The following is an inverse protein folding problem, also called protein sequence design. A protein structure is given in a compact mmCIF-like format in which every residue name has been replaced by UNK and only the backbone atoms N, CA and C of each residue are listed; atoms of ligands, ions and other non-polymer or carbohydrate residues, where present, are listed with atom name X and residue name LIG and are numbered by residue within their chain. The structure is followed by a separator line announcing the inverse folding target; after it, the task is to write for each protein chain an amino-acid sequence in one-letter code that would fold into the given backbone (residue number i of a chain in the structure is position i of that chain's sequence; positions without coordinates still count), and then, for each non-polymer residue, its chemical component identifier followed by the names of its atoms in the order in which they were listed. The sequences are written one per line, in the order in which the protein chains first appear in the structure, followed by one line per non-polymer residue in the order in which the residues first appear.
data_IF_350779691426
#
_entry.id   IF_350779691426
#
_cell.length_a   1.000
_cell.length_b   1.000
_cell.length_c   1.000
_cell.angle_alpha   90.00
_cell.angle_beta   90.00
_cell.angle_gamma   90.00
#
_symmetry.space_group_name_H-M   'P 1'
#
loop_
_entity.id
_entity.type
_entity.pdbx_description
1 polymer ?
#
# COMPACT_ATOMS: atom_id res chain seq x y z
N UNK A 1 -5.61 -22.96 10.13
CA UNK A 1 -4.84 -21.91 9.88
C UNK A 1 -3.21 -21.72 10.35
N UNK A 2 -2.24 -21.30 9.52
CA UNK A 2 -1.00 -20.96 10.36
C UNK A 2 -1.41 -19.59 11.20
N UNK A 3 -0.79 -19.26 11.80
CA UNK A 3 -1.19 -18.08 13.21
C UNK A 3 -1.21 -16.86 12.47
N UNK A 4 -1.90 -15.74 12.52
CA UNK A 4 -1.88 -14.82 11.46
C UNK A 4 -0.54 -13.85 12.15
N UNK A 5 0.76 -13.62 10.75
CA UNK A 5 1.55 -13.03 10.81
C UNK A 5 1.36 -12.17 11.46
N UNK A 6 2.02 -11.50 12.84
CA UNK A 6 1.31 -10.04 13.27
C UNK A 6 1.69 -9.17 12.08
N UNK A 7 0.59 -7.99 12.74
CA UNK A 7 0.48 -6.86 11.55
C UNK A 7 1.65 -6.04 12.16
N UNK A 8 3.12 -5.29 11.28
CA UNK A 8 3.58 -4.79 11.03
C UNK A 8 3.49 -3.43 11.31
N UNK A 9 3.40 -2.71 12.04
CA UNK A 9 3.00 -0.79 12.30
C UNK A 9 4.87 -0.64 12.53
N UNK A 10 5.13 0.04 11.54
CA UNK A 10 6.42 1.26 11.66
C UNK A 10 6.06 1.87 12.78
N UNK A 11 6.77 2.44 13.86
CA UNK A 11 6.80 3.40 14.47
C UNK A 11 8.08 4.33 14.78
N UNK A 12 8.94 4.32 13.84
CA UNK A 12 9.47 4.95 13.06
C UNK A 12 10.36 4.95 12.20
N UNK A 13 10.79 6.02 10.54
CA UNK A 13 12.04 5.38 9.93
C UNK A 13 12.94 6.37 10.10
N UNK A 14 13.99 6.31 9.40
CA UNK A 14 15.15 7.33 9.46
C UNK A 14 15.05 8.13 8.38
N UNK A 15 15.77 9.24 8.64
CA UNK A 15 15.22 10.55 7.79
C UNK A 15 16.48 9.87 6.56
N UNK A 16 17.21 9.14 6.75
CA UNK A 16 18.46 8.65 5.44
C UNK A 16 17.94 7.64 4.79
N UNK A 17 16.85 7.07 5.65
CA UNK A 17 16.34 5.85 4.60
C UNK A 17 15.12 6.54 3.52
N UNK A 18 14.30 7.61 4.46
CA UNK A 18 13.10 8.88 4.08
C UNK A 18 14.27 9.23 2.79
N UNK A 19 14.63 9.83 2.98
CA UNK A 19 15.84 10.25 1.72
C UNK A 19 16.08 9.33 0.51
N UNK A 20 17.13 8.47 1.39
CA UNK A 20 17.24 7.34 -0.24
C UNK A 20 15.76 6.84 -1.24
N UNK A 21 14.96 6.48 -0.18
CA UNK A 21 13.81 6.12 -1.04
C UNK A 21 12.68 6.89 -1.77
N UNK A 22 12.91 8.59 -1.50
CA UNK A 22 12.51 9.29 -1.62
C UNK A 22 12.96 10.71 -2.56
N UNK A 23 14.04 10.53 -2.92
CA UNK A 23 15.14 11.56 -3.44
C UNK A 23 14.58 11.92 -4.76
N UNK A 24 14.38 11.34 -5.76
CA UNK A 24 13.94 11.74 -7.05
C UNK A 24 12.63 11.82 -7.14
N UNK A 25 11.87 11.56 -6.10
CA UNK A 25 10.25 11.95 -6.34
C UNK A 25 10.22 12.82 -5.97
N UNK A 26 10.73 13.10 -4.85
CA UNK A 26 10.35 14.53 -4.09
C UNK A 26 11.63 16.10 -4.60
N UNK A 27 12.35 15.25 -5.31
CA UNK A 27 13.14 16.20 -5.71
C UNK A 27 14.32 17.23 -4.15
N UNK A 28 14.67 15.98 -3.66
CA UNK A 28 15.46 16.59 -2.62
C UNK A 28 16.76 16.64 -2.97
N UNK A 29 17.83 17.47 -2.60
CA UNK A 29 18.95 17.63 -2.30
C UNK A 29 19.42 18.03 -1.04
N UNK A 30 20.66 17.34 -0.61
CA UNK A 30 21.33 17.26 1.01
C UNK A 30 22.13 18.60 0.28
N UNK A 31 21.89 19.72 1.27
CA UNK A 31 22.98 21.07 1.37
C UNK A 31 23.58 21.16 2.49
N UNK A 32 22.73 20.43 3.42
CA UNK A 32 23.74 20.40 4.86
C UNK A 32 24.74 18.88 4.87
N UNK A 33 24.61 18.48 6.14
CA UNK A 33 25.30 17.28 6.14
C UNK A 33 24.52 15.70 6.94
N UNK A 34 25.07 14.84 6.68
CA UNK A 34 24.72 13.79 6.58
C UNK A 34 24.23 13.64 8.26
N UNK A 35 24.76 13.65 8.91
CA UNK A 35 25.00 13.82 10.31
C UNK A 35 23.34 13.51 11.01
N UNK A 36 22.24 14.20 10.35
CA UNK A 36 21.12 13.66 10.71
C UNK A 36 20.17 12.68 9.62
N UNK A 37 21.06 12.00 9.44
CA UNK A 37 20.46 10.91 8.78
C UNK A 37 19.68 9.70 9.54
N UNK A 38 20.35 9.41 10.96
CA UNK A 38 19.75 8.42 11.14
C UNK A 38 18.85 8.92 12.43
N UNK A 39 18.11 10.39 12.63
CA UNK A 39 16.77 10.79 13.28
C UNK A 39 16.09 10.18 12.62
N UNK A 40 15.15 10.05 13.72
CA UNK A 40 13.60 9.44 13.94
C UNK A 40 12.45 10.17 13.11
N UNK A 41 11.95 9.83 12.16
CA UNK A 41 10.63 10.18 11.70
C UNK A 41 9.93 9.61 12.58
N UNK A 42 8.87 10.23 13.21
CA UNK A 42 7.89 9.20 14.14
C UNK A 42 6.43 9.37 13.92
N UNK A 43 6.30 10.60 13.20
CA UNK A 43 4.32 10.85 12.32
C UNK A 43 4.50 10.27 10.89
N UNK A 44 3.54 9.94 10.35
CA UNK A 44 3.97 10.26 8.67
C UNK A 44 3.50 11.72 8.45
N UNK A 45 3.45 12.41 8.54
CA UNK A 45 2.91 13.68 7.99
C UNK A 45 4.44 14.96 8.09
N UNK A 46 4.10 15.98 7.42
CA UNK A 46 4.94 17.00 7.97
C UNK A 46 4.38 18.45 8.15
N UNK A 47 5.40 18.97 8.31
CA UNK A 47 4.90 20.11 9.78
C UNK A 47 5.65 21.57 8.95
N UNK A 48 5.09 22.47 8.94
CA UNK A 48 4.98 24.31 8.35
C UNK A 48 5.22 24.69 9.73
N UNK A 49 6.46 25.26 10.35
CA UNK A 49 6.91 25.62 11.65
C UNK A 49 6.76 27.53 11.43
N UNK A 50 5.69 27.76 11.32
CA UNK A 50 5.24 29.36 11.29
C UNK A 50 5.11 29.74 12.36
N UNK A 51 4.75 29.04 13.52
CA UNK A 51 4.16 30.04 14.60
C UNK A 51 5.57 29.55 15.65
N UNK A 52 5.99 28.36 15.12
CA UNK A 52 7.07 28.03 16.05
C UNK A 52 9.18 29.30 15.94
N UNK A 53 8.66 29.63 14.51
CA UNK A 53 9.81 30.19 14.37
C UNK A 53 9.33 31.91 15.33
N UNK A 54 8.08 32.18 14.87
CA UNK A 54 7.90 33.45 16.27
C UNK A 54 8.14 32.71 17.57
N UNK A 55 8.15 32.43 17.83
CA UNK A 55 8.41 32.01 19.25
C UNK A 55 7.32 30.78 20.13
N UNK A 56 6.04 30.63 19.29
CA UNK A 56 5.42 29.60 20.10
C UNK A 56 5.43 28.23 19.90
N UNK A 57 5.63 27.37 20.68
CA UNK A 57 5.95 25.86 20.79
C UNK A 57 5.09 25.30 21.34
N UNK A 58 4.00 25.82 22.27
CA UNK A 58 2.60 24.99 22.84
C UNK A 58 2.01 24.13 21.67
N UNK A 59 2.16 22.45 21.76
CA UNK A 59 1.86 21.91 20.29
C UNK A 59 2.58 21.71 19.42
N UNK A 60 3.61 22.63 19.65
CA UNK A 60 4.79 22.15 18.35
C UNK A 60 5.05 20.82 17.72
N UNK A 61 5.15 19.94 16.67
CA UNK A 61 5.03 18.97 16.38
C UNK A 61 6.50 18.68 16.06
N UNK A 62 7.32 18.62 16.56
CA UNK A 62 8.83 18.16 16.78
C UNK A 62 8.65 17.02 16.02
N UNK A 63 7.83 15.53 15.92
CA UNK A 63 8.07 14.46 15.49
C UNK A 63 8.00 13.92 14.66
N UNK A 64 7.58 15.61 13.33
CA UNK A 64 7.40 15.69 11.95
C UNK A 64 8.36 15.76 11.21
N UNK A 65 8.44 16.05 9.99
CA UNK A 65 9.39 16.90 9.05
C UNK A 65 9.18 18.41 9.10
N UNK A 66 10.18 19.33 8.68
CA UNK A 66 10.00 20.29 9.21
C UNK A 66 9.92 21.14 7.64
N UNK A 67 9.15 21.77 7.14
CA UNK A 67 9.06 22.36 5.77
C UNK A 67 9.10 24.08 5.99
N UNK A 68 10.07 24.24 5.51
CA UNK A 68 10.30 26.18 5.36
C UNK A 68 9.92 26.11 3.82
N UNK A 69 8.47 26.88 3.73
CA UNK A 69 7.93 27.14 2.41
C UNK A 69 8.35 28.77 2.37
N UNK A 70 7.63 29.37 1.97
CA UNK A 70 7.77 30.82 1.55
C UNK A 70 7.08 31.48 2.34
N UNK A 71 6.22 31.40 3.09
CA UNK A 71 5.44 32.30 4.80
C UNK A 71 6.94 31.97 5.42
N UNK A 72 7.52 31.00 5.68
CA UNK A 72 8.47 30.58 6.89
C UNK A 72 10.28 31.32 6.37
N UNK A 73 10.22 31.04 5.27
CA UNK A 73 11.22 31.58 4.64
C UNK A 73 11.45 33.57 4.67
N UNK A 74 10.47 34.00 4.25
CA UNK A 74 10.18 35.34 4.15
C UNK A 74 10.03 36.27 5.29
N UNK A 75 9.29 35.70 6.47
CA UNK A 75 9.66 35.62 7.58
C UNK A 75 10.72 35.75 8.12
N UNK A 76 11.65 34.64 8.23
CA UNK A 76 13.66 34.43 8.55
C UNK A 76 13.89 35.66 7.96
N UNK A 77 13.87 35.63 6.62
CA UNK A 77 14.27 36.75 5.93
C UNK A 77 14.26 38.64 6.54
N UNK A 78 13.02 38.08 6.86
CA UNK A 78 13.13 39.50 7.56
C UNK A 78 13.09 40.06 9.31
N UNK A 79 13.97 38.94 9.30
CA UNK A 79 13.92 39.21 10.30
C UNK A 79 15.63 39.63 10.92
N UNK A 80 15.65 40.32 12.15
CA UNK A 80 17.70 41.13 12.09
C UNK A 80 18.14 39.63 12.64
N UNK A 81 19.39 39.80 11.54
CA UNK A 81 20.91 38.53 12.01
C UNK A 81 20.33 37.83 13.26
N UNK A 82 20.98 38.48 14.06
CA UNK A 82 20.69 38.07 15.71
C UNK A 82 19.74 37.33 16.02
N UNK A 83 19.05 37.98 16.04
CA UNK A 83 16.93 37.68 16.34
C UNK A 83 16.49 36.34 15.12
N UNK A 84 17.23 35.78 14.10
CA UNK A 84 16.52 35.34 13.04
C UNK A 84 18.15 33.47 13.57
N UNK A 85 19.26 34.21 13.70
CA UNK A 85 19.78 32.78 14.32
C UNK A 85 19.33 32.08 15.64
N UNK A 86 18.77 33.33 16.34
CA UNK A 86 18.35 32.70 17.41
C UNK A 86 16.88 32.13 17.83
N UNK A 87 16.09 32.97 16.55
CA UNK A 87 14.45 31.97 16.75
C UNK A 87 15.17 30.40 15.51
N UNK A 88 15.84 30.28 15.06
CA UNK A 88 16.29 29.11 14.00
C UNK A 88 16.75 27.95 15.04
N UNK A 89 17.84 28.59 15.73
CA UNK A 89 18.37 27.68 17.03
C UNK A 89 17.66 27.39 17.74
N UNK A 90 16.49 27.99 18.49
CA UNK A 90 15.08 27.73 19.86
C UNK A 90 14.57 26.53 18.74
N UNK A 91 14.31 26.62 17.33
CA UNK A 91 13.68 25.47 16.33
C UNK A 91 14.55 24.27 16.05
N UNK A 92 15.76 24.56 16.63
CA UNK A 92 16.81 23.25 16.38
C UNK A 92 17.37 22.48 17.36
N UNK A 93 16.76 23.51 18.89
CA UNK A 93 16.77 22.77 20.07
C UNK A 93 15.66 21.49 20.40
N UNK A 94 14.95 21.77 19.58
CA UNK A 94 14.00 20.26 19.70
C UNK A 94 14.43 19.63 19.12
N UNK A 95 14.23 18.12 19.10
CA UNK A 95 14.39 16.74 18.58
C UNK A 95 13.66 16.32 17.25
N UNK A 96 14.05 17.35 16.26
CA UNK A 96 13.03 17.54 14.74
C UNK A 96 14.02 16.54 14.28
N UNK A 97 13.28 15.62 13.07
CA UNK A 97 13.99 14.79 12.74
C UNK A 97 14.70 15.19 11.03
N UNK A 98 14.08 16.54 10.76
CA UNK A 98 15.08 17.26 9.64
C UNK A 98 14.20 18.18 9.25
N UNK A 99 15.09 19.26 8.47
CA UNK A 99 14.83 20.57 8.12
C UNK A 99 14.32 20.54 5.79
N UNK A 100 13.19 20.61 5.88
CA UNK A 100 13.00 20.73 4.45
C UNK A 100 12.97 21.76 3.60
N UNK A 101 13.66 22.44 3.26
CA UNK A 101 13.43 24.11 2.08
C UNK A 101 13.12 23.89 1.19
N UNK A 102 11.81 24.43 1.16
CA UNK A 102 10.75 24.26 -0.71
C UNK A 102 11.40 25.43 -1.71
N UNK A 103 10.68 25.15 -2.58
CA UNK A 103 10.18 26.19 -3.85
C UNK A 103 12.20 26.69 -4.65
N UNK A 104 13.06 25.46 -3.96
CA UNK A 104 14.32 26.17 -4.29
C UNK A 104 15.09 27.14 -3.82
N UNK A 105 14.63 27.42 -2.00
CA UNK A 105 14.96 29.05 -1.39
C UNK A 105 16.35 28.51 -0.86
N UNK A 106 17.23 28.99 -0.52
CA UNK A 106 18.18 28.69 0.04
C UNK A 106 19.02 29.32 1.45
N UNK A 107 18.53 28.42 2.58
CA UNK A 107 18.58 29.56 3.74
C UNK A 107 20.04 29.87 4.05
N UNK A 108 20.77 30.89 4.74
CA UNK A 108 21.54 31.24 5.09
C UNK A 108 22.97 29.98 5.40
N UNK A 109 23.83 30.57 5.58
CA UNK A 109 25.05 29.41 5.84
C UNK A 109 25.60 29.21 7.01
N UNK A 110 24.94 30.54 7.67
CA UNK A 110 24.87 30.54 9.49
C UNK A 110 23.61 29.59 9.90
N UNK A 111 22.74 29.68 9.50
CA UNK A 111 21.63 28.95 9.30
C UNK A 111 21.91 27.42 9.40
N UNK A 112 22.22 27.22 8.66
CA UNK A 112 22.59 25.31 8.08
C UNK A 112 23.42 24.86 8.77
N UNK A 113 24.58 25.74 9.68
CA UNK A 113 25.89 25.49 10.43
C UNK A 113 25.01 25.00 11.53
N UNK A 114 23.94 26.05 11.41
CA UNK A 114 23.50 25.85 13.35
C UNK A 114 22.41 24.56 13.01
N UNK A 115 21.86 23.99 12.41
CA UNK A 115 21.17 23.35 11.93
C UNK A 115 22.09 21.71 12.26
N UNK A 116 23.34 22.18 11.35
CA UNK A 116 24.53 20.61 11.48
C UNK A 116 24.71 20.52 13.25
N UNK A 117 24.99 21.71 13.40
CA UNK A 117 25.81 21.50 14.83
C UNK A 117 24.75 21.00 15.59
N UNK A 118 23.76 20.96 15.77
CA UNK A 118 22.29 20.24 16.17
C UNK A 118 22.37 19.05 16.11
N UNK A 119 22.82 18.30 14.57
CA UNK A 119 22.63 17.01 14.28
C UNK A 119 21.80 17.20 13.44
N UNK A 120 20.94 17.94 12.64
CA UNK A 120 19.63 18.12 12.07
C UNK A 120 20.36 18.23 10.48
N UNK A 121 20.09 17.37 9.34
CA UNK A 121 20.18 17.26 8.41
C UNK A 121 19.38 18.80 7.43
N UNK A 122 19.89 19.01 6.60
CA UNK A 122 19.00 20.44 5.90
C UNK A 122 18.97 19.93 4.53
N UNK A 123 17.44 19.35 3.76
CA UNK A 123 17.59 19.41 2.25
C UNK A 123 16.86 20.32 1.66
N UNK A 124 16.79 20.61 0.41
CA UNK A 124 16.28 21.61 -0.33
C UNK A 124 15.42 20.84 -1.51
N UNK A 125 14.50 21.43 -1.86
CA UNK A 125 13.45 20.81 -2.81
C UNK A 125 13.04 21.40 -3.76
N UNK A 126 13.27 22.11 -5.43
CA UNK A 126 12.63 22.61 -6.21
C UNK A 126 11.28 22.70 -6.08
N UNK A 127 10.19 21.80 -5.50
CA UNK A 127 8.82 21.12 -5.36
C UNK A 127 8.23 22.87 -4.89
N UNK A 128 6.98 23.35 -5.86
CA UNK A 128 6.45 24.16 -4.79
C UNK A 128 6.11 23.62 -3.24
N UNK A 129 5.56 24.68 -2.18
CA UNK A 129 5.49 23.72 -0.81
C UNK A 129 4.60 23.07 -0.87
N UNK A 130 3.25 23.48 -1.31
CA UNK A 130 1.96 22.65 -1.17
C UNK A 130 1.83 20.83 -1.78
N UNK A 131 2.92 21.28 -3.36
CA UNK A 131 2.68 20.35 -3.79
C UNK A 131 3.99 19.03 -3.29
N UNK A 132 5.19 19.43 -2.79
CA UNK A 132 5.81 18.55 -1.47
C UNK A 132 5.54 18.37 -0.43
N UNK A 133 4.81 19.40 0.66
CA UNK A 133 4.32 18.76 1.40
C UNK A 133 2.75 17.66 1.42
N UNK A 134 1.72 17.80 0.28
CA UNK A 134 0.86 16.87 -0.47
C UNK A 134 2.17 15.31 -1.03
N UNK A 135 2.90 15.36 -1.65
CA UNK A 135 4.02 14.34 -1.99
C UNK A 135 4.60 13.78 -0.64
N UNK A 136 4.86 14.42 0.07
CA UNK A 136 6.02 13.55 1.29
C UNK A 136 4.99 13.12 2.42
N UNK A 137 3.92 13.63 2.35
CA UNK A 137 2.23 13.24 3.39
C UNK A 137 2.23 11.27 2.62
N UNK A 138 1.64 11.73 1.29
CA UNK A 138 1.78 10.54 1.32
C UNK A 138 2.47 9.10 0.76
N UNK A 139 4.28 9.91 0.76
CA UNK A 139 5.17 8.99 0.83
C UNK A 139 5.12 8.47 2.40
N UNK A 140 5.38 9.27 3.35
CA UNK A 140 4.90 9.06 5.00
C UNK A 140 4.06 7.68 4.78
N UNK A 141 2.80 8.30 4.66
CA UNK A 141 2.17 6.94 4.96
C UNK A 141 1.96 6.05 4.53
N UNK A 142 2.15 6.07 3.40
CA UNK A 142 2.60 4.26 2.52
C UNK A 142 3.76 3.61 3.36
N UNK A 143 4.96 4.46 3.89
CA UNK A 143 5.87 3.92 4.56
C UNK A 143 5.44 3.36 6.35
N UNK A 144 4.63 4.19 6.56
CA UNK A 144 4.01 4.07 7.78
C UNK A 144 2.78 2.84 7.88
N UNK A 145 2.20 2.59 6.61
CA UNK A 145 0.88 1.87 6.92
C UNK A 145 1.38 0.61 7.23
N UNK A 146 0.35 0.16 7.80
CA UNK A 146 0.23 -0.99 8.39
C UNK A 146 0.48 -2.15 7.57
N UNK A 147 1.28 -3.03 7.68
CA UNK A 147 1.48 -3.97 6.39
C UNK A 147 1.47 -6.07 7.42
N UNK A 148 0.78 -6.66 6.52
CA UNK A 148 1.19 -7.90 6.75
C UNK A 148 0.94 -9.27 5.61
N UNK A 149 1.99 -10.19 5.87
CA UNK A 149 2.42 -11.02 4.87
C UNK A 149 1.71 -12.21 4.92
N UNK A 150 0.80 -12.51 4.21
CA UNK A 150 0.18 -13.68 4.21
C UNK A 150 0.59 -14.53 3.07
N UNK A 151 0.77 -16.32 3.20
CA UNK A 151 0.66 -17.32 2.21
C UNK A 151 -0.54 -17.26 1.00
N UNK A 152 -0.11 -17.14 0.00
CA UNK A 152 -1.02 -17.27 -1.43
C UNK A 152 -0.49 -16.61 -2.60
N UNK A 153 -1.05 -16.74 -3.29
CA UNK A 153 -1.04 -15.91 -4.90
C UNK A 153 -1.82 -15.15 -4.94
N UNK A 154 -1.37 -13.70 -5.58
CA UNK A 154 -2.17 -12.36 -6.01
C UNK A 154 -2.29 -12.18 -7.52
N UNK A 155 -3.03 -12.41 -8.34
CA UNK A 155 -3.76 -11.73 -9.82
C UNK A 155 -4.49 -10.80 -9.83
N UNK A 156 -4.54 -9.99 -10.59
CA UNK A 156 -5.18 -9.12 -11.66
C UNK A 156 -6.27 -9.84 -12.74
N UNK A 157 -7.29 -10.39 -12.21
CA UNK A 157 -8.10 -10.84 -13.02
C UNK A 157 -9.02 -9.60 -13.75
N UNK A 158 -8.94 -9.44 -15.27
CA UNK A 158 -10.26 -8.67 -15.50
C UNK A 158 -10.25 -7.21 -14.41
N UNK A 159 -9.42 -7.11 -14.01
CA UNK A 159 -9.26 -5.48 -13.16
C UNK A 159 -9.58 -6.12 -11.46
N UNK A 160 -10.08 -7.12 -11.35
CA UNK A 160 -10.00 -7.43 -9.68
C UNK A 160 -9.39 -8.10 -9.26
N UNK A 161 -8.10 -7.85 -8.21
CA UNK A 161 -7.39 -7.83 -7.20
C UNK A 161 -7.61 -9.69 -6.52
N UNK A 162 -7.36 -10.66 -6.90
CA UNK A 162 -7.76 -11.92 -6.24
C UNK A 162 -6.53 -12.46 -5.58
N UNK A 163 -6.98 -12.27 -4.41
CA UNK A 163 -5.99 -12.90 -3.70
C UNK A 163 -6.25 -14.47 -3.30
N UNK A 164 -5.49 -15.68 -3.91
CA UNK A 164 -5.45 -17.18 -4.16
C UNK A 164 -5.00 -17.86 -2.85
N UNK A 165 -5.84 -18.31 -2.23
CA UNK A 165 -5.37 -19.38 -0.78
C UNK A 165 -5.67 -20.49 -0.91
N UNK A 166 -5.06 -21.67 -0.47
CA UNK A 166 -5.55 -23.15 -0.66
C UNK A 166 -4.38 -24.08 0.42
N UNK A 167 -4.38 -25.11 0.62
CA UNK A 167 -3.43 -25.69 1.33
C UNK A 167 -2.08 -25.60 0.43
N UNK A 168 -1.34 -26.27 1.16
CA UNK A 168 0.04 -26.25 0.21
C UNK A 168 -0.21 -27.47 -1.32
N UNK A 169 0.32 -27.67 -2.45
CA UNK A 169 0.12 -28.36 -3.47
C UNK A 169 -1.74 -28.22 -3.89
N UNK A 170 -2.18 -27.47 -3.29
CA UNK A 170 -3.86 -27.61 -4.29
C UNK A 170 -4.03 -27.06 -5.23
N UNK A 171 -3.02 -26.61 -6.11
CA UNK A 171 -2.70 -26.05 -7.47
C UNK A 171 -2.68 -24.48 -7.59
N UNK A 172 -2.26 -23.90 -6.55
CA UNK A 172 -2.36 -22.29 -6.27
C UNK A 172 -1.80 -21.91 -7.62
N UNK A 173 -0.33 -22.42 -7.92
CA UNK A 173 0.36 -21.63 -8.95
C UNK A 173 0.08 -22.12 -10.20
N UNK A 174 -0.33 -23.47 -10.49
CA UNK A 174 -0.44 -23.91 -11.71
C UNK A 174 -1.83 -23.09 -11.97
N UNK A 175 -3.35 -22.56 -11.46
CA UNK A 175 -4.21 -21.66 -11.51
C UNK A 175 -3.89 -20.39 -11.86
N UNK A 176 -2.54 -20.15 -11.30
CA UNK A 176 -2.45 -18.62 -11.73
C UNK A 176 -1.26 -18.58 -13.11
N UNK A 177 -1.03 -19.74 -13.49
CA UNK A 177 -1.06 -20.03 -14.96
C UNK A 177 -2.03 -20.12 -15.90
N UNK A 178 -2.81 -20.89 -15.69
CA UNK A 178 -3.98 -20.81 -16.44
C UNK A 178 -4.57 -19.34 -16.76
N UNK A 179 -4.80 -19.02 -15.57
CA UNK A 179 -5.20 -16.90 -15.54
C UNK A 179 -4.24 -16.42 -16.17
N UNK A 180 -2.87 -16.35 -16.11
CA UNK A 180 -2.04 -15.79 -17.20
C UNK A 180 -2.36 -15.72 -18.90
N UNK A 181 -2.36 -17.05 -18.96
CA UNK A 181 -2.74 -17.23 -20.39
C UNK A 181 -4.44 -17.08 -20.67
N UNK A 182 -4.75 -16.46 -20.13
CA UNK A 182 -6.48 -15.87 -20.11
C UNK A 182 -6.20 -14.43 -20.17
N UNK A 183 -5.07 -13.75 -20.02
CA UNK A 183 -4.70 -12.61 -20.16
C UNK A 183 -5.07 -11.67 -18.55
N UNK A 184 -4.52 -12.72 -17.54
CA UNK A 184 -4.70 -11.79 -16.28
C UNK A 184 -3.32 -11.53 -16.06
N UNK A 185 -2.85 -11.14 -14.90
CA UNK A 185 -1.68 -10.66 -14.45
C UNK A 185 -0.84 -11.16 -12.89
N UNK A 186 0.31 -11.51 -13.04
CA UNK A 186 0.81 -11.91 -11.49
C UNK A 186 1.26 -10.28 -11.03
N UNK A 187 0.71 -10.59 -9.70
CA UNK A 187 0.89 -9.52 -8.58
C UNK A 187 2.12 -10.10 -7.56
N UNK A 188 1.68 -11.60 -7.19
CA UNK A 188 2.43 -12.10 -5.91
C UNK A 188 2.05 -13.43 -6.14
N UNK A 189 3.30 -14.07 -6.07
CA UNK A 189 3.07 -15.64 -5.65
C UNK A 189 4.30 -16.37 -4.49
N UNK A 190 3.67 -17.41 -3.84
CA UNK A 190 3.65 -17.93 -2.65
C UNK A 190 3.34 -16.90 -1.40
N UNK A 191 3.97 -15.88 -1.81
CA UNK A 191 4.00 -14.80 -0.41
C UNK A 191 3.74 -13.36 -0.63
N UNK A 192 2.60 -12.76 -0.47
CA UNK A 192 1.83 -11.75 -0.44
C UNK A 192 1.66 -10.24 0.35
N UNK A 193 2.53 -9.25 0.50
CA UNK A 193 2.55 -8.33 1.18
C UNK A 193 1.54 -7.19 1.04
N UNK A 194 0.36 -7.48 1.80
CA UNK A 194 -0.75 -6.45 2.28
C UNK A 194 -0.29 -5.13 2.72
N UNK A 195 -0.72 -4.33 2.41
CA UNK A 195 -0.50 -3.09 3.54
C UNK A 195 -2.28 -2.50 3.45
N UNK A 196 -2.38 -2.00 4.49
CA UNK A 196 -3.38 -1.03 4.41
C UNK A 196 -3.53 0.94 4.48
N UNK A 197 -3.84 1.08 3.53
CA UNK A 197 -3.63 2.26 2.93
C UNK A 197 -4.70 3.33 3.40
N UNK A 198 -4.50 4.55 4.27
CA UNK A 198 -5.39 5.45 4.67
C UNK A 198 -6.64 4.72 5.31
N UNK A 199 -7.04 3.55 6.43
CA UNK A 199 -7.39 2.65 6.40
C UNK A 199 -8.54 2.58 6.09
N UNK A 200 -8.25 2.22 4.46
CA UNK A 200 -9.01 2.29 3.88
C UNK A 200 -9.46 1.04 2.72
N UNK A 201 -8.18 0.61 1.73
CA UNK A 201 -8.27 0.18 1.15
C UNK A 201 -6.77 -0.80 1.44
N UNK A 202 -6.72 -2.03 0.99
CA UNK A 202 -5.73 -2.94 0.99
C UNK A 202 -4.77 -3.18 -0.60
N UNK A 203 -3.50 -3.11 -0.13
CA UNK A 203 -2.95 -3.30 -1.46
C UNK A 203 -1.71 -4.18 -1.13
N UNK A 204 -2.16 -5.33 -2.28
CA UNK A 204 -0.92 -6.25 -2.08
C UNK A 204 0.07 -6.15 -3.29
N UNK A 205 1.11 -6.63 -3.01
CA UNK A 205 2.48 -6.39 -3.77
C UNK A 205 3.11 -7.70 -3.07
N UNK A 206 3.88 -8.18 -4.28
CA UNK A 206 5.20 -9.07 -4.05
C UNK A 206 6.40 -8.64 -3.41
N UNK A 207 6.84 -9.37 -1.94
CA UNK A 207 8.33 -8.96 -1.77
C UNK A 207 9.51 -8.20 -2.50
N UNK A 208 10.59 -8.23 -2.44
CA UNK A 208 10.83 -7.19 -3.69
C UNK A 208 11.86 -8.57 -4.31
N UNK A 209 11.93 -9.38 -3.34
CA UNK A 209 13.23 -11.08 -4.41
C UNK A 209 12.38 -11.56 -5.20
N UNK A 210 10.92 -11.88 -4.42
CA UNK A 210 9.79 -12.60 -5.76
C UNK A 210 9.01 -12.03 -6.73
N UNK A 211 9.31 -10.78 -7.21
CA UNK A 211 8.77 -10.24 -7.48
C UNK A 211 8.62 -10.34 -9.22
N UNK A 212 7.73 -10.94 -9.48
CA UNK A 212 7.24 -11.31 -11.21
C UNK A 212 7.70 -12.79 -11.14
N UNK A 213 8.28 -13.38 -10.09
CA UNK A 213 8.67 -15.17 -10.26
C UNK A 213 7.38 -15.55 -10.13
N UNK A 214 7.62 -16.82 -10.69
CA UNK A 214 6.63 -18.05 -9.86
C UNK A 214 7.42 -19.56 -9.96
N UNK A 215 6.94 -20.04 -8.60
CA UNK A 215 7.70 -21.49 -8.65
C UNK A 215 6.67 -22.89 -8.99
N UNK A 216 7.02 -23.21 -10.17
CA UNK A 216 6.67 -24.23 -10.72
C UNK A 216 6.87 -25.25 -9.74
N UNK A 217 6.54 -26.36 -9.20
CA UNK A 217 7.21 -27.89 -8.82
C UNK A 217 7.07 -28.65 -10.48
N UNK A 218 8.53 -29.25 -10.60
CA UNK A 218 8.79 -29.70 -11.64
C UNK A 218 9.61 -29.10 -12.62
N UNK A 219 9.54 -27.83 -12.54
CA UNK A 219 10.30 -26.85 -13.29
C UNK A 219 10.96 -25.73 -12.44
N UNK A 220 10.82 -25.34 -11.62
CA UNK A 220 11.68 -24.56 -11.02
C UNK A 220 10.84 -23.22 -10.97
N UNK A 221 11.86 -22.53 -10.44
CA UNK A 221 11.31 -20.86 -10.68
C UNK A 221 11.73 -20.22 -12.23
N UNK A 222 10.43 -19.72 -12.69
CA UNK A 222 10.39 -19.28 -13.42
C UNK A 222 9.72 -17.30 -13.67
N UNK A 223 10.17 -16.63 -14.66
CA UNK A 223 9.82 -15.27 -14.95
C UNK A 223 8.95 -15.07 -15.87
N UNK A 224 8.00 -14.82 -14.78
CA UNK A 224 6.60 -13.90 -15.68
C UNK A 224 6.48 -12.92 -16.83
N UNK A 225 7.71 -11.96 -16.69
CA UNK A 225 7.57 -11.11 -17.80
C UNK A 225 8.09 -11.61 -19.01
N UNK A 226 9.02 -12.42 -18.51
CA UNK A 226 10.03 -13.12 -19.79
C UNK A 226 8.70 -14.33 -20.64
N UNK A 227 8.16 -15.04 -19.94
CA UNK A 227 7.17 -16.05 -20.04
C UNK A 227 5.77 -15.54 -21.33
N UNK A 228 5.33 -14.03 -20.38
CA UNK A 228 3.98 -13.84 -20.50
C UNK A 228 4.16 -12.63 -21.45
N UNK A 229 4.94 -11.89 -21.11
CA UNK A 229 5.35 -10.15 -21.47
C UNK A 229 5.35 -9.41 -20.17
N UNK A 230 5.28 -8.09 -20.30
CA UNK A 230 5.57 -7.18 -19.73
C UNK A 230 3.81 -6.75 -18.83
N UNK A 231 3.35 -7.47 -19.64
CA UNK A 231 1.46 -7.22 -19.82
C UNK A 231 0.83 -7.72 -18.34
N UNK A 232 1.52 -9.13 -18.27
CA UNK A 232 1.53 -11.02 -17.35
C UNK A 232 2.08 -9.96 -15.99
N UNK A 233 2.43 -8.72 -15.55
CA UNK A 233 2.98 -8.73 -14.43
C UNK A 233 2.28 -7.39 -13.66
N UNK A 234 1.77 -6.96 -12.52
CA UNK A 234 1.75 -5.96 -11.40
C UNK A 234 2.67 -5.97 -10.75
N UNK A 235 3.03 -4.94 -10.41
CA UNK A 235 4.08 -3.79 -9.14
C UNK A 235 3.02 -3.97 -8.08
N UNK A 236 1.91 -3.72 -7.86
CA UNK A 236 0.90 -3.64 -6.62
C UNK A 236 -0.67 -3.85 -7.24
N UNK A 237 -1.45 -4.48 -6.58
CA UNK A 237 -3.39 -4.66 -6.70
C UNK A 237 -3.97 -4.08 -5.35
N UNK A 238 -5.26 -3.82 -5.75
CA UNK A 238 -6.14 -3.47 -4.31
C UNK A 238 -6.71 -4.99 -4.02
N UNK A 239 -6.92 -5.75 -3.21
CA UNK A 239 -7.56 -6.75 -2.47
C UNK A 239 -8.45 -6.39 -2.74
N UNK A 240 -9.26 -7.10 -4.06
CA UNK A 240 -10.86 -7.41 -3.73
C UNK A 240 -11.70 -8.41 -3.62
N UNK A 241 -10.94 -9.30 -3.75
CA UNK A 241 -11.62 -10.63 -3.99
C UNK A 241 -10.56 -11.69 -2.91
N UNK A 242 -11.03 -12.52 -2.06
CA UNK A 242 -10.39 -13.52 -2.35
C UNK A 242 -11.29 -15.14 -2.40
N UNK A 243 -9.86 -15.90 -3.19
CA UNK A 243 -10.17 -17.46 -3.23
C UNK A 243 -9.82 -18.22 -2.46
N UNK A 244 -10.45 -19.29 -2.20
CA UNK A 244 -10.22 -20.43 -1.41
C UNK A 244 -10.22 -21.53 -2.33
N UNK A 245 -8.89 -22.54 -2.43
CA UNK A 245 -9.29 -23.58 -3.24
C UNK A 245 -9.38 -24.79 -2.12
N UNK A 246 -10.32 -25.12 -2.04
CA UNK A 246 -10.52 -26.61 -1.08
C UNK A 246 -9.97 -27.69 -1.53
N UNK A 247 -9.82 -28.99 -1.00
CA UNK A 247 -9.84 -30.18 -1.75
C UNK A 247 -9.67 -31.75 -0.28
N UNK A 248 -10.21 -32.61 -1.00
CA UNK A 248 -10.61 -33.40 -0.60
C UNK A 248 -11.79 -33.62 0.02
N UNK A 249 -12.15 -34.15 1.30
CA UNK A 249 -13.52 -34.18 2.25
C UNK A 249 -13.88 -33.00 2.40
N UNK A 250 -13.09 -31.53 2.50
CA UNK A 250 -13.21 -30.67 2.71
C UNK A 250 -14.36 -29.78 1.75
N UNK A 251 -14.32 -30.50 0.22
CA UNK A 251 -15.39 -30.12 -0.61
C UNK A 251 -16.96 -30.61 -0.22
N UNK A 252 -16.98 -31.65 1.00
CA UNK A 252 -18.45 -31.90 0.99
C UNK A 252 -19.22 -30.86 1.87
N UNK A 253 -18.25 -30.12 2.44
CA UNK A 253 -18.90 -28.96 3.35
C UNK A 253 -19.60 -27.60 2.56
N UNK A 254 -18.77 -27.87 1.20
CA UNK A 254 -19.35 -26.30 0.46
C UNK A 254 -20.71 -26.17 0.15
N UNK A 255 -21.63 -25.71 0.93
CA UNK A 255 -22.88 -25.44 0.44
C UNK A 255 -23.57 -24.96 -0.65
N UNK A 256 -23.97 -25.70 -1.44
CA UNK A 256 -25.21 -25.42 -2.77
C UNK A 256 -25.67 -24.11 -2.60
N UNK A 257 -25.23 -23.34 -3.46
CA UNK A 257 -25.71 -21.81 -3.59
C UNK A 257 -26.20 -21.25 -2.13
N UNK A 258 -26.21 -19.72 -2.64
CA UNK A 258 -25.65 -18.52 -3.57
C UNK A 258 -26.56 -17.24 -2.73
N UNK A 259 -26.87 -17.05 -1.44
CA UNK A 259 -27.49 -15.92 -0.94
C UNK A 259 -26.81 -14.86 -0.11
N UNK A 260 -25.81 -15.56 0.55
CA UNK A 260 -24.91 -15.10 1.70
C UNK A 260 -23.57 -15.03 0.96
N UNK A 261 -23.26 -13.32 1.05
CA UNK A 261 -22.14 -12.79 0.83
C UNK A 261 -20.72 -13.31 1.87
N UNK A 262 -19.95 -14.80 1.56
CA UNK A 262 -19.09 -15.07 2.91
C UNK A 262 -18.02 -13.64 2.47
N UNK A 263 -17.69 -13.58 3.89
CA UNK A 263 -16.57 -12.24 3.87
C UNK A 263 -15.62 -12.79 5.02
N UNK A 264 -14.19 -12.32 4.38
CA UNK A 264 -13.24 -12.93 5.63
C UNK A 264 -12.15 -10.90 6.09
N UNK A 265 -11.95 -11.40 7.32
CA UNK A 265 -11.44 -9.84 7.88
C UNK A 265 -9.93 -10.19 7.70
N UNK A 266 -9.58 -8.94 6.94
CA UNK A 266 -8.16 -8.37 6.62
C UNK A 266 -7.48 -7.03 7.32
N UNK A 267 -6.82 -7.47 7.99
CA UNK A 267 -6.62 -6.27 9.06
C UNK A 267 -7.42 -5.33 9.11
N UNK A 268 -8.68 -5.60 9.70
CA UNK A 268 -9.70 -4.64 10.11
C UNK A 268 -10.74 -4.67 8.86
N UNK A 269 -10.31 -5.01 7.56
CA UNK A 269 -11.36 -5.04 6.64
C UNK A 269 -12.04 -6.13 5.96
N UNK A 270 -13.41 -6.34 5.76
CA UNK A 270 -14.16 -7.03 4.98
C UNK A 270 -13.59 -7.41 4.07
N UNK A 271 -13.40 -8.54 3.15
CA UNK A 271 -13.28 -9.00 2.22
C UNK A 271 -13.93 -9.85 1.28
N UNK A 272 -14.88 -9.61 0.11
CA UNK A 272 -15.65 -10.93 -0.08
C UNK A 272 -14.97 -12.37 -0.31
N UNK A 273 -15.33 -13.36 -0.01
CA UNK A 273 -14.48 -15.08 0.19
C UNK A 273 -15.60 -15.73 -0.98
N UNK A 274 -14.55 -16.69 -1.41
CA UNK A 274 -15.44 -17.73 -2.18
C UNK A 274 -14.50 -19.09 -2.11
N UNK A 275 -14.88 -19.98 -1.82
CA UNK A 275 -14.43 -21.29 -1.31
C UNK A 275 -14.61 -22.26 -2.67
N UNK A 276 -13.36 -22.39 -3.39
CA UNK A 276 -13.82 -23.59 -4.64
C UNK A 276 -13.39 -24.57 -4.64
N UNK A 277 -14.17 -25.57 -5.18
CA UNK A 277 -13.64 -27.25 -4.94
C UNK A 277 -12.57 -27.43 -6.42
N UNK A 278 -11.15 -27.61 -5.62
CA UNK A 278 -10.34 -28.83 -6.84
C UNK A 278 -10.01 -30.18 -6.63
N UNK A 279 -10.57 -30.18 -8.07
CA UNK A 279 -10.82 -31.70 -8.44
C UNK A 279 -10.25 -31.90 -9.39
N UNK A 280 -9.64 -33.20 -9.80
CA UNK A 280 -9.03 -33.77 -11.30
C UNK A 280 -10.12 -33.08 -12.27
N UNK A 281 -9.79 -32.80 -13.43
CA UNK A 281 -10.05 -32.66 -14.51
C UNK A 281 -11.20 -31.22 -14.67
N UNK A 282 -11.23 -30.43 -13.51
CA UNK A 282 -11.50 -29.09 -13.20
C UNK A 282 -10.67 -27.98 -13.56
N UNK A 283 -11.03 -27.18 -14.37
CA UNK A 283 -10.26 -25.62 -14.74
C UNK A 283 -10.33 -25.06 -13.74
N UNK A 284 -10.05 -24.93 -12.36
CA UNK A 284 -9.22 -24.16 -11.60
C UNK A 284 -9.35 -22.51 -11.73
N UNK A 285 -8.66 -22.36 -13.39
CA UNK A 285 -8.40 -20.91 -13.76
C UNK A 285 -9.85 -20.50 -14.11
N UNK A 286 -10.41 -21.05 -15.25
CA UNK A 286 -11.30 -20.52 -15.38
C UNK A 286 -12.46 -20.40 -14.24
N UNK A 287 -12.90 -21.24 -13.23
CA UNK A 287 -13.71 -21.29 -12.01
C UNK A 287 -13.27 -19.58 -11.39
N UNK A 288 -12.10 -19.23 -11.12
CA UNK A 288 -11.54 -18.32 -10.51
C UNK A 288 -12.05 -16.98 -11.56
N UNK A 289 -11.91 -16.61 -12.56
CA UNK A 289 -12.08 -16.18 -13.82
C UNK A 289 -13.87 -15.86 -13.42
N UNK A 290 -14.14 -16.95 -13.53
CA UNK A 290 -15.78 -16.41 -13.39
C UNK A 290 -15.95 -16.02 -12.26
N UNK A 291 -15.54 -16.78 -11.07
CA UNK A 291 -15.92 -16.07 -9.67
C UNK A 291 -15.64 -14.45 -9.61
N UNK A 292 -14.47 -14.51 -10.15
CA UNK A 292 -14.15 -12.36 -10.20
C UNK A 292 -14.79 -11.84 -10.79
N UNK A 293 -15.57 -12.40 -12.23
CA UNK A 293 -16.35 -11.35 -12.94
C UNK A 293 -17.51 -11.88 -12.31
N UNK A 294 -18.24 -12.39 -11.75
CA UNK A 294 -19.33 -12.55 -10.70
C UNK A 294 -19.36 -11.44 -9.27
N UNK A 295 -18.40 -11.60 -8.77
CA UNK A 295 -17.97 -9.83 -8.15
C UNK A 295 -18.27 -8.99 -8.21
N UNK A 296 -17.35 -8.54 -9.78
CA UNK A 296 -17.51 -7.67 -10.33
C UNK A 296 -19.08 -6.43 -10.72
N UNK A 297 -19.83 -8.12 -11.23
CA UNK A 297 -21.08 -8.19 -11.63
C UNK A 297 -21.81 -7.27 -10.43
N UNK A 298 -21.90 -8.31 -9.51
CA UNK A 298 -22.26 -7.73 -7.92
C UNK A 298 -21.85 -6.51 -7.13
N UNK A 299 -20.66 -6.13 -7.70
CA UNK A 299 -20.22 -4.58 -7.62
C UNK A 299 -21.06 -3.82 -8.51
N UNK A 300 -21.32 -3.91 -9.58
CA UNK A 300 -22.24 -3.27 -10.66
C UNK A 300 -23.71 -3.05 -9.74
N UNK A 301 -24.39 -4.11 -9.05
CA UNK A 301 -26.00 -3.93 -8.17
C UNK A 301 -26.18 -5.52 -8.98
N UNK A 302 -25.67 -5.99 -9.80
CA UNK A 302 -26.11 -7.19 -11.11
C UNK A 302 -25.94 -8.31 -9.82
N UNK A 303 -27.04 -9.14 -9.28
CA UNK A 303 -27.10 -10.69 -8.25
C UNK A 303 -27.68 -11.49 -9.34
N UNK A 304 -27.16 -12.28 -10.17
CA UNK A 304 -27.74 -13.55 -10.73
C UNK A 304 -28.47 -14.37 -10.25
N UNK A 305 -28.28 -14.85 -8.81
CA UNK A 305 -29.15 -15.37 -7.35
C UNK A 305 -30.67 -14.80 -7.25
N UNK A 306 -30.88 -13.77 -7.52
CA UNK A 306 -31.58 -12.79 -6.63
C UNK A 306 -32.67 -12.51 -8.25
N UNK A 307 -32.16 -12.51 -9.28
CA UNK A 307 -32.57 -12.53 -10.47
C UNK A 307 -33.24 -13.71 -10.87
N UNK A 308 -33.06 -14.93 -10.94
CA UNK A 308 -33.10 -16.79 -11.09
C UNK A 308 -34.52 -16.42 -9.85
N UNK A 309 -33.94 -16.23 -8.69
CA UNK A 309 -35.22 -16.27 -7.65
C UNK A 309 -36.66 -15.49 -7.55
N UNK A 310 -36.40 -14.42 -8.31
CA UNK A 310 -37.22 -13.53 -8.72
C UNK A 310 -37.87 -14.29 -10.01
N UNK A 311 -37.36 -14.75 -11.06
CA UNK A 311 -37.82 -15.32 -11.63
C UNK A 311 -38.64 -16.49 -11.65
N UNK A 312 -38.27 -17.39 -10.69
CA UNK A 312 -38.80 -18.76 -9.95
C UNK A 312 -40.25 -18.54 -9.40
N UNK A 313 -40.25 -17.40 -8.72
CA UNK A 313 -41.00 -16.47 -7.82
C UNK A 313 -42.07 -16.23 -8.87
N UNK A 314 -41.84 -15.73 -9.70
CA UNK A 314 -42.70 -15.36 -10.77
C UNK A 314 -43.50 -16.41 -11.66
N UNK A 315 -42.67 -17.47 -12.13
CA UNK A 315 -43.24 -18.45 -12.74
C UNK A 315 -44.03 -19.33 -11.93
N UNK A 316 -43.83 -19.56 -10.37
CA UNK A 316 -44.87 -20.51 -9.52
C UNK A 316 -46.13 -19.53 -9.34
N UNK A 317 -45.89 -17.78 -9.48
CA UNK A 317 -47.39 -17.63 -9.13
C UNK A 317 -48.14 -17.34 -10.50
N UNK A 318 -47.54 -17.11 -11.46
CA UNK A 318 -48.14 -17.37 -13.02
C UNK A 318 -48.97 -18.92 -13.26
N UNK A 319 -48.39 -19.93 -13.10
CA UNK A 319 -48.51 -21.10 -12.70
C UNK A 319 -49.79 -21.38 -11.93
N UNK A 320 -50.26 -20.81 -10.70
CA UNK A 320 -51.10 -21.18 -9.49
C UNK A 320 -52.36 -20.19 -10.53
N UNK A 321 -52.09 -19.42 -11.03
CA UNK A 321 -53.36 -18.19 -12.16
C UNK A 321 -54.10 -18.64 -13.11
N UNK A 322 -53.48 -19.69 -13.44
CA UNK A 322 -54.16 -20.49 -14.76
C UNK A 322 -54.62 -22.12 -14.93
#
# INVERSE_FOLDING_TARGET
MPPPTKVKRPSAITVGEFFKQNEKALKLKLVGTEAGFDRKIHEPSVNRPGLALSGFFTYFAYKRIQVIGNSEHSFLEGLEPKLRAARFSQLCSWDIPCVVVARGHRLDEGLIEIANSAGISVFQTSMMTMRFLNAATIKLEWTFAPSLLVHGCMVDVQGVGVLIQGDSGCGKSESVIGLLQRGGSLVADDAVRLRLIEDREIIGSAPDLTRGMIEIRGLGILNVAALFGVGAVRLSKRLDFIVELVRGAKTQDLERVGVSTDTREVMGMKIEHVALPVEPGRDVAGLIELASINFKLRTFGYNSAVEFDQRLLKKMTDDQLG
#
